data_IF_143347486822
#
_entry.id   IF_143347486822
#
_cell.length_a   1.000
_cell.length_b   1.000
_cell.length_c   1.000
_cell.angle_alpha   90.00
_cell.angle_beta   90.00
_cell.angle_gamma   90.00
#
_symmetry.space_group_name_H-M   'P 1'
#
loop_
_entity.id
_entity.type
_entity.pdbx_description
1 polymer ?
#
# COMPACT_ATOMS: atom_id res chain seq x y z
N UNK A 1 -36.01 25.40 45.78
CA UNK A 1 -36.56 26.79 44.95
C UNK A 1 -35.62 27.02 43.57
N UNK A 2 -35.14 25.83 42.87
CA UNK A 2 -34.35 25.52 41.71
C UNK A 2 -34.70 24.96 40.78
N UNK A 3 -36.11 24.04 40.65
CA UNK A 3 -36.61 23.42 39.68
C UNK A 3 -37.71 24.29 38.79
N UNK A 4 -37.95 25.40 38.87
CA UNK A 4 -38.42 25.97 37.85
C UNK A 4 -38.02 26.67 36.88
N UNK A 5 -36.98 27.04 37.39
CA UNK A 5 -35.60 27.71 36.32
C UNK A 5 -35.24 26.89 35.22
N UNK A 6 -35.74 25.44 35.56
CA UNK A 6 -35.05 23.99 34.40
C UNK A 6 -36.01 23.94 33.77
N UNK A 7 -37.30 23.95 33.92
CA UNK A 7 -38.47 23.85 33.44
C UNK A 7 -38.37 23.91 31.81
N UNK A 8 -38.27 25.41 31.32
CA UNK A 8 -38.07 25.61 29.86
C UNK A 8 -36.70 25.07 29.84
N UNK A 9 -35.78 24.53 29.74
CA UNK A 9 -34.36 24.08 29.19
C UNK A 9 -35.00 22.48 28.91
N UNK A 10 -35.74 21.87 29.71
CA UNK A 10 -35.73 20.68 29.66
C UNK A 10 -37.03 20.98 28.24
N UNK A 11 -37.96 21.32 28.30
CA UNK A 11 -39.36 21.42 27.11
C UNK A 11 -38.57 21.58 25.95
N UNK A 12 -37.36 22.58 25.93
CA UNK A 12 -36.69 23.06 24.79
C UNK A 12 -36.06 21.85 24.41
N UNK A 13 -35.44 21.01 24.92
CA UNK A 13 -34.16 19.61 24.86
C UNK A 13 -35.78 18.60 24.03
N UNK A 14 -36.58 18.22 25.20
CA UNK A 14 -37.46 17.34 24.78
C UNK A 14 -38.37 18.13 23.32
N UNK A 15 -38.53 19.28 23.02
CA UNK A 15 -38.91 19.97 21.43
C UNK A 15 -37.61 19.66 20.89
N UNK A 16 -36.76 19.90 20.79
CA UNK A 16 -35.41 19.65 19.29
C UNK A 16 -35.13 18.38 19.85
N UNK A 17 -35.54 17.59 20.53
CA UNK A 17 -35.24 16.09 20.12
C UNK A 17 -36.24 15.26 19.69
N UNK A 18 -38.11 15.59 20.06
CA UNK A 18 -38.87 15.68 18.84
C UNK A 18 -38.78 15.90 17.88
N UNK A 19 -38.44 17.12 17.64
CA UNK A 19 -38.09 17.67 16.17
C UNK A 19 -36.95 16.75 15.03
N UNK A 20 -35.85 16.36 15.86
CA UNK A 20 -34.45 15.29 15.39
C UNK A 20 -35.17 14.16 14.77
N UNK A 21 -36.16 13.57 16.10
CA UNK A 21 -36.19 12.01 15.79
C UNK A 21 -37.42 12.17 14.71
N UNK A 22 -38.14 13.10 14.30
CA UNK A 22 -39.32 13.36 13.56
C UNK A 22 -38.80 13.75 11.89
N UNK A 23 -37.84 14.32 11.68
CA UNK A 23 -37.49 14.46 10.59
C UNK A 23 -35.85 13.51 10.10
N UNK A 24 -35.52 12.73 11.60
CA UNK A 24 -35.21 11.46 10.97
C UNK A 24 -35.93 10.14 10.13
N UNK A 25 -36.66 9.88 11.29
CA UNK A 25 -38.13 9.34 10.45
C UNK A 25 -38.59 9.59 9.15
N UNK A 26 -38.87 10.59 8.79
CA UNK A 26 -39.64 11.34 7.62
C UNK A 26 -37.98 11.23 6.48
N UNK A 27 -37.09 11.52 6.93
CA UNK A 27 -35.96 11.27 5.89
C UNK A 27 -35.67 9.91 5.57
N UNK A 28 -36.03 8.57 6.59
CA UNK A 28 -36.09 7.81 6.51
C UNK A 28 -36.56 6.89 5.28
N UNK A 29 -38.19 7.50 5.75
CA UNK A 29 -39.59 6.91 5.00
C UNK A 29 -39.05 7.56 3.30
N UNK A 30 -38.38 8.69 2.94
CA UNK A 30 -38.63 9.92 1.77
C UNK A 30 -37.41 8.90 1.37
N UNK A 31 -36.54 8.68 1.62
CA UNK A 31 -35.19 7.46 0.68
C UNK A 31 -34.94 6.08 1.11
N UNK A 32 -34.88 6.15 2.15
CA UNK A 32 -34.30 4.18 2.31
C UNK A 32 -35.68 3.52 2.13
N UNK A 33 -37.02 3.90 2.19
CA UNK A 33 -38.00 3.12 1.82
C UNK A 33 -38.98 3.39 0.73
N UNK A 34 -38.18 4.71 -0.69
CA UNK A 34 -38.25 4.35 -1.68
C UNK A 34 -38.13 3.98 -2.65
N UNK A 35 -39.18 2.93 -2.97
CA UNK A 35 -38.76 1.94 -4.62
C UNK A 35 -37.69 2.37 -5.89
N UNK A 36 -37.87 4.02 -5.61
CA UNK A 36 -37.51 4.96 -6.70
C UNK A 36 -36.11 4.80 -7.04
N UNK A 37 -35.34 4.75 -5.71
CA UNK A 37 -33.84 4.39 -5.32
C UNK A 37 -33.11 3.06 -5.27
N UNK A 38 -33.85 2.11 -5.12
CA UNK A 38 -33.92 0.72 -5.23
C UNK A 38 -32.59 0.22 -6.35
N UNK A 39 -31.48 0.09 -6.21
CA UNK A 39 -30.23 -0.17 -7.08
C UNK A 39 -30.89 -1.26 -8.30
N UNK A 40 -30.88 -0.80 -9.15
CA UNK A 40 -31.43 -1.68 -10.26
C UNK A 40 -30.27 -1.71 -11.49
N UNK A 41 -28.95 -1.13 -10.95
CA UNK A 41 -27.46 -1.73 -11.83
C UNK A 41 -26.21 -1.32 -11.03
N UNK A 42 -25.64 -2.44 -10.91
CA UNK A 42 -24.30 -2.51 -10.02
C UNK A 42 -23.01 -2.76 -11.18
N UNK A 43 -22.50 -1.44 -10.92
CA UNK A 43 -21.17 -1.62 -12.13
C UNK A 43 -19.83 -1.62 -11.54
N UNK A 44 -19.15 -2.75 -11.78
CA UNK A 44 -17.81 -2.79 -11.18
C UNK A 44 -17.19 -3.22 -12.19
N UNK A 45 -15.81 -2.00 -12.10
CA UNK A 45 -14.73 -2.23 -12.90
C UNK A 45 -13.74 -2.97 -11.55
N UNK A 46 -13.10 -4.55 -11.74
CA UNK A 46 -12.75 -5.49 -10.67
C UNK A 46 -10.95 -5.10 -11.39
N UNK A 47 -10.15 -4.91 -10.33
CA UNK A 47 -8.91 -5.05 -10.62
C UNK A 47 -8.29 -6.70 -11.25
N UNK A 48 -7.05 -6.93 -11.35
CA UNK A 48 -7.08 -8.22 -11.55
C UNK A 48 -6.48 -9.15 -10.24
N UNK A 49 -6.40 -8.59 -9.41
CA UNK A 49 -6.31 -9.40 -8.03
C UNK A 49 -7.59 -9.99 -7.11
N UNK A 50 -8.88 -9.01 -7.63
CA UNK A 50 -9.77 -9.22 -6.98
C UNK A 50 -11.38 -9.20 -7.80
N UNK A 51 -11.87 -10.72 -8.37
CA UNK A 51 -13.06 -10.84 -9.07
C UNK A 51 -14.17 -10.26 -8.81
N UNK A 52 -14.94 -9.80 -9.86
CA UNK A 52 -16.11 -9.08 -10.14
C UNK A 52 -17.14 -9.89 -8.74
N UNK A 53 -17.35 -11.09 -8.41
CA UNK A 53 -17.85 -11.85 -8.29
C UNK A 53 -17.79 -11.59 -6.82
N UNK A 54 -16.07 -12.19 -6.16
CA UNK A 54 -15.61 -11.33 -5.05
C UNK A 54 -15.91 -10.04 -4.27
N UNK A 55 -15.95 -9.35 -5.46
CA UNK A 55 -16.29 -7.87 -4.61
C UNK A 55 -17.76 -7.73 -4.60
N UNK A 56 -18.58 -8.21 -5.09
CA UNK A 56 -20.66 -8.67 -5.21
C UNK A 56 -20.55 -9.16 -3.75
N UNK A 57 -19.53 -10.18 -3.51
CA UNK A 57 -20.27 -11.20 -2.26
C UNK A 57 -19.40 -10.35 -1.17
N UNK A 58 -18.62 -9.50 -1.03
CA UNK A 58 -18.18 -8.54 0.16
C UNK A 58 -19.28 -7.34 0.42
N UNK A 59 -19.61 -6.89 -0.99
CA UNK A 59 -20.27 -5.94 -0.70
C UNK A 59 -21.58 -5.93 -0.36
N UNK A 60 -21.85 -7.03 -0.56
CA UNK A 60 -23.41 -7.72 -0.91
C UNK A 60 -24.31 -6.71 -1.21
N UNK A 61 -24.04 -5.77 -2.46
CA UNK A 61 -24.49 -5.15 -2.94
C UNK A 61 -25.42 -5.33 -4.26
N UNK A 62 -26.60 -5.67 -4.70
CA UNK A 62 -27.42 -5.90 -5.43
C UNK A 62 -28.26 -5.28 -5.84
N UNK A 63 -28.77 -5.64 -6.95
CA UNK A 63 -30.47 -5.41 -7.84
C UNK A 63 -31.39 -4.89 -6.30
N UNK A 64 -32.07 -4.31 -5.73
CA UNK A 64 -33.27 -4.04 -4.85
C UNK A 64 -32.91 -3.50 -3.79
N UNK A 65 -31.33 -3.45 -3.50
CA UNK A 65 -31.11 -2.60 -2.18
C UNK A 65 -31.03 -1.05 -2.61
N UNK A 66 -31.94 -0.59 -1.44
CA UNK A 66 -31.76 0.77 -1.85
C UNK A 66 -30.64 1.70 -1.60
N UNK A 67 -30.41 2.70 -2.13
CA UNK A 67 -28.68 3.20 -2.28
C UNK A 67 -28.58 4.46 -0.48
N UNK A 68 -29.79 4.94 -0.14
CA UNK A 68 -29.20 5.02 1.04
C UNK A 68 -29.51 4.11 2.22
N UNK A 69 -29.65 3.19 1.92
CA UNK A 69 -30.02 2.05 3.03
C UNK A 69 -28.34 1.83 3.61
N UNK A 70 -26.99 2.25 3.23
CA UNK A 70 -26.05 1.74 2.93
C UNK A 70 -25.14 2.86 3.17
N UNK A 71 -23.87 3.12 3.65
CA UNK A 71 -22.80 3.91 3.58
C UNK A 71 -21.92 3.68 2.86
N UNK A 72 -21.19 4.07 1.50
CA UNK A 72 -19.99 4.09 0.90
C UNK A 72 -18.84 3.80 1.55
N UNK A 73 -18.23 4.52 2.21
CA UNK A 73 -17.41 4.47 3.56
C UNK A 73 -17.79 3.52 3.98
N UNK A 74 -18.17 2.32 5.00
CA UNK A 74 -18.68 1.07 5.12
C UNK A 74 -18.27 -0.28 4.27
N UNK A 75 -18.74 0.06 3.28
CA UNK A 75 -18.78 -1.05 2.39
C UNK A 75 -17.65 -1.17 1.38
N UNK A 76 -16.77 0.44 1.54
CA UNK A 76 -15.26 0.60 1.06
C UNK A 76 -14.48 -0.23 2.07
N UNK A 77 -14.20 0.56 3.11
CA UNK A 77 -13.57 -0.28 4.10
C UNK A 77 -13.54 -1.91 4.61
N UNK A 78 -14.82 -2.04 4.45
CA UNK A 78 -15.04 -3.75 4.58
C UNK A 78 -14.69 -4.29 3.16
N UNK A 79 -14.57 -3.78 2.13
CA UNK A 79 -13.96 -4.50 1.12
C UNK A 79 -12.25 -4.62 1.35
N UNK A 80 -11.67 -3.04 2.05
CA UNK A 80 -10.26 -3.49 1.89
C UNK A 80 -10.09 -4.03 3.12
N UNK A 81 -10.38 -4.25 4.12
CA UNK A 81 -10.15 -5.06 5.13
C UNK A 81 -10.25 -6.84 4.83
N UNK A 82 -11.30 -6.77 3.91
CA UNK A 82 -11.15 -8.19 3.35
C UNK A 82 -10.36 -8.48 2.41
N UNK A 83 -10.37 -7.73 1.15
CA UNK A 83 -9.64 -7.80 0.09
C UNK A 83 -7.96 -7.07 0.30
N UNK A 84 -7.27 -7.56 1.18
CA UNK A 84 -5.82 -6.84 1.52
C UNK A 84 -5.13 -6.30 -0.09
N UNK A 85 -5.43 -7.14 -0.79
CA UNK A 85 -4.93 -7.01 -2.67
C UNK A 85 -5.17 -5.56 -3.08
N UNK A 86 -6.30 -5.21 -2.26
CA UNK A 86 -6.77 -3.79 -2.83
C UNK A 86 -6.27 -2.63 -2.16
N UNK A 87 -5.29 -2.00 -3.10
CA UNK A 87 -5.20 -0.43 -2.25
C UNK A 87 -5.79 0.38 -2.17
N UNK A 88 -7.14 0.48 -2.95
CA UNK A 88 -8.24 1.63 -2.63
C UNK A 88 -9.51 0.94 -3.62
N UNK A 89 -10.61 1.33 -2.96
CA UNK A 89 -12.10 1.24 -3.84
C UNK A 89 -12.93 2.79 -3.81
N UNK A 90 -13.11 2.77 -5.13
CA UNK A 90 -13.90 3.76 -5.11
C UNK A 90 -15.54 3.76 -5.30
N UNK A 91 -16.48 3.52 -4.60
CA UNK A 91 -17.76 3.96 -4.74
C UNK A 91 -18.68 5.18 -4.66
N UNK A 92 -19.46 4.69 -5.90
CA UNK A 92 -19.86 5.62 -6.46
C UNK A 92 -21.46 5.75 -6.46
N UNK A 93 -22.50 6.43 -5.97
CA UNK A 93 -23.93 6.34 -5.78
C UNK A 93 -24.38 7.00 -6.69
N UNK A 94 -25.09 6.78 -8.36
CA UNK A 94 -25.63 7.43 -9.24
C UNK A 94 -27.07 7.45 -9.16
N UNK A 95 -27.77 8.85 -8.78
CA UNK A 95 -28.78 8.69 -8.75
C UNK A 95 -29.68 8.30 -10.33
N UNK A 96 -30.94 7.76 -10.24
CA UNK A 96 -31.57 7.31 -9.14
C UNK A 96 -31.21 5.82 -8.85
N UNK A 97 -31.17 5.12 -9.05
CA UNK A 97 -30.74 3.59 -9.20
C UNK A 97 -29.32 2.62 -9.22
N UNK A 98 -28.55 3.47 -9.70
CA UNK A 98 -27.15 3.13 -9.97
C UNK A 98 -25.95 2.88 -8.78
N UNK A 99 -24.98 2.28 -8.97
CA UNK A 99 -23.98 1.82 -8.16
C UNK A 99 -22.67 1.68 -9.00
N UNK A 100 -21.68 2.47 -8.69
CA UNK A 100 -20.22 1.98 -9.47
C UNK A 100 -19.30 2.13 -8.21
N UNK A 101 -18.95 0.86 -8.73
CA UNK A 101 -17.56 -0.16 -7.90
C UNK A 101 -16.54 0.20 -8.62
N UNK A 102 -15.22 0.56 -8.36
CA UNK A 102 -14.01 0.72 -9.01
C UNK A 102 -12.99 0.18 -8.09
N UNK A 103 -12.08 -0.75 -8.36
CA UNK A 103 -11.33 -1.59 -7.62
C UNK A 103 -9.89 -0.89 -8.14
N UNK A 104 -9.06 -1.14 -6.81
CA UNK A 104 -8.02 -0.60 -7.45
C UNK A 104 -6.65 -1.46 -6.61
N UNK A 105 -5.86 -2.55 -7.51
CA UNK A 105 -4.68 -3.13 -6.84
C UNK A 105 -3.75 -2.27 -6.37
N UNK A 106 -2.88 -3.46 -5.30
CA UNK A 106 -2.10 -2.79 -4.87
C UNK A 106 -0.61 -3.23 -6.04
N UNK A 107 0.10 -2.52 -5.78
CA UNK A 107 1.25 -2.59 -6.78
C UNK A 107 2.00 -2.71 -5.51
N UNK A 108 3.05 -4.09 -6.36
CA UNK A 108 4.24 -4.49 -5.27
C UNK A 108 5.29 -4.04 -6.25
N UNK A 109 5.99 -2.98 -4.75
CA UNK A 109 7.31 -2.23 -4.77
C UNK A 109 8.33 -3.34 -5.06
N UNK A 110 8.49 -4.21 -3.67
CA UNK A 110 9.34 -5.24 -3.63
C UNK A 110 8.58 -6.42 -3.35
N UNK A 111 9.44 -7.43 -3.56
CA UNK A 111 9.03 -9.00 -3.25
C UNK A 111 9.84 -9.49 -1.96
N UNK A 112 9.36 -10.03 -0.95
CA UNK A 112 9.82 -10.55 0.34
C UNK A 112 10.39 -11.77 0.45
N UNK A 113 11.52 -12.30 0.22
CA UNK A 113 12.09 -13.69 0.81
C UNK A 113 11.22 -14.62 -0.54
N UNK A 114 11.71 -15.90 -0.21
CA UNK A 114 10.78 -17.04 -1.08
C UNK A 114 9.83 -17.21 -0.53
N UNK A 115 8.78 -15.74 -0.16
CA UNK A 115 7.31 -15.64 0.23
C UNK A 115 6.71 -15.31 -0.93
N UNK A 116 5.21 -15.29 -0.97
CA UNK A 116 4.57 -14.80 -1.44
C UNK A 116 4.36 -13.68 -1.02
N UNK A 117 4.83 -13.13 -0.43
CA UNK A 117 4.62 -11.80 0.12
C UNK A 117 5.08 -11.03 -0.77
N UNK A 118 4.80 -9.74 -0.64
CA UNK A 118 5.09 -8.68 -1.11
C UNK A 118 4.76 -7.11 -0.18
N UNK A 119 5.14 -5.66 -0.60
CA UNK A 119 5.76 -4.73 0.05
C UNK A 119 4.94 -3.83 -1.31
N UNK A 120 3.85 -3.06 -0.80
CA UNK A 120 3.57 -1.74 -1.91
C UNK A 120 4.66 -0.95 -1.59
N UNK A 121 4.61 0.36 -2.39
CA UNK A 121 5.73 1.88 -2.03
C UNK A 121 5.29 2.28 -0.62
N UNK A 122 4.28 2.18 0.16
CA UNK A 122 4.27 3.03 1.41
C UNK A 122 4.94 1.68 2.42
N UNK A 123 5.25 0.06 2.19
CA UNK A 123 5.63 -0.63 2.77
C UNK A 123 4.66 -1.74 3.80
N UNK A 124 3.13 -1.49 2.88
CA UNK A 124 2.27 -2.72 3.26
C UNK A 124 2.55 -3.60 2.82
N UNK A 125 2.40 -5.04 3.92
CA UNK A 125 2.44 -6.18 3.24
C UNK A 125 1.14 -6.74 3.27
N UNK A 126 1.56 -7.63 1.86
CA UNK A 126 -0.05 -8.33 1.17
C UNK A 126 0.57 -9.70 0.23
N UNK A 127 -0.33 -10.56 0.23
CA UNK A 127 0.43 -12.12 -0.65
C UNK A 127 0.12 -11.28 -1.87
N UNK A 128 0.95 -11.86 -2.81
CA UNK A 128 0.99 -12.46 -4.31
C UNK A 128 0.05 -13.65 -4.45
N UNK A 129 -0.72 -13.50 -5.40
CA UNK A 129 -1.83 -14.61 -5.51
C UNK A 129 -0.98 -14.94 -6.86
N UNK A 130 -1.19 -16.71 -7.32
CA UNK A 130 -0.45 -17.79 -7.60
C UNK A 130 -0.78 -17.35 -8.93
N UNK A 131 -1.74 -16.82 -9.13
CA UNK A 131 -2.33 -16.26 -10.82
C UNK A 131 -1.23 -14.96 -11.53
N UNK A 132 -0.61 -13.67 -10.72
CA UNK A 132 -0.23 -13.08 -10.63
C UNK A 132 1.30 -12.96 -10.11
N UNK A 133 2.11 -14.27 -10.66
CA UNK A 133 3.37 -14.46 -9.95
C UNK A 133 3.88 -14.30 -10.97
N UNK A 134 3.76 -14.27 -12.50
CA UNK A 134 4.46 -13.95 -13.48
C UNK A 134 4.34 -12.48 -13.90
N UNK A 135 3.41 -12.18 -13.23
CA UNK A 135 3.34 -10.65 -13.74
C UNK A 135 4.17 -9.70 -12.89
N UNK A 136 4.31 -10.13 -11.48
CA UNK A 136 5.26 -9.48 -10.72
C UNK A 136 6.82 -10.31 -10.78
N UNK A 137 7.15 -11.45 -11.81
CA UNK A 137 8.42 -11.68 -11.66
C UNK A 137 9.54 -10.50 -11.94
N UNK A 138 9.58 -9.30 -12.25
CA UNK A 138 10.15 -8.78 -12.61
C UNK A 138 10.82 -7.69 -10.97
N UNK A 139 10.09 -8.02 -10.10
CA UNK A 139 9.74 -7.31 -9.12
C UNK A 139 10.60 -7.71 -8.20
N UNK A 140 11.94 -6.46 -7.48
CA UNK A 140 12.89 -7.19 -6.84
C UNK A 140 12.29 -7.77 -5.92
N UNK A 141 13.66 -8.47 -4.97
CA UNK A 141 13.57 -9.37 -4.14
C UNK A 141 14.30 -8.88 -2.96
N UNK A 142 13.53 -8.51 -1.73
CA UNK A 142 14.40 -8.28 -0.59
C UNK A 142 14.43 -9.64 0.40
N UNK A 143 15.63 -10.14 0.56
CA UNK A 143 16.01 -11.39 1.22
C UNK A 143 16.88 -10.65 2.91
N UNK A 144 16.67 -11.53 3.54
CA UNK A 144 17.60 -11.60 5.10
C UNK A 144 18.69 -12.31 5.14
N UNK A 145 19.22 -13.18 4.25
CA UNK A 145 20.37 -13.87 3.99
C UNK A 145 19.46 -15.33 4.85
N UNK A 146 19.88 -16.14 5.92
CA UNK A 146 20.38 -17.19 6.11
C UNK A 146 18.61 -17.31 6.80
N UNK A 147 18.06 -16.02 7.54
CA UNK A 147 16.82 -15.80 8.55
C UNK A 147 16.01 -15.39 7.57
N UNK A 148 15.21 -15.86 6.77
CA UNK A 148 13.91 -15.16 6.14
C UNK A 148 13.06 -13.91 6.93
N UNK A 149 13.22 -13.32 6.46
CA UNK A 149 11.88 -12.11 7.15
C UNK A 149 10.78 -12.42 6.77
N UNK A 150 9.40 -12.72 7.44
CA UNK A 150 8.41 -13.37 7.10
C UNK A 150 6.87 -12.67 7.93
N UNK A 151 7.01 -11.25 7.49
CA UNK A 151 5.72 -10.61 8.43
C UNK A 151 4.57 -10.96 8.07
N UNK A 152 3.39 -10.72 8.73
CA UNK A 152 2.26 -10.75 8.61
C UNK A 152 1.35 -10.38 7.12
N UNK A 153 0.75 -10.59 6.99
CA UNK A 153 0.07 -10.14 5.44
C UNK A 153 -0.84 -9.02 5.95
N UNK A 154 -0.87 -7.89 5.91
CA UNK A 154 -2.12 -6.89 6.17
C UNK A 154 -1.74 -6.21 7.10
N UNK A 155 -0.50 -5.22 7.32
CA UNK A 155 0.18 -4.83 8.12
C UNK A 155 0.89 -4.01 7.41
N UNK A 156 1.17 -2.43 7.94
CA UNK A 156 2.39 -1.76 7.10
C UNK A 156 3.70 -1.66 8.30
N UNK A 157 4.60 -2.32 7.73
CA UNK A 157 6.33 -2.29 8.11
C UNK A 157 6.39 -0.71 8.85
N UNK A 158 7.17 -0.47 9.92
CA UNK A 158 7.15 0.97 10.26
C UNK A 158 8.41 1.19 10.07
N UNK A 159 8.85 2.06 9.58
CA UNK A 159 10.50 2.68 10.15
C UNK A 159 10.38 3.88 11.35
N UNK A 160 10.39 2.75 11.87
CA UNK A 160 10.67 3.52 13.84
C UNK A 160 11.85 3.99 13.98
N UNK A 161 12.09 5.20 14.49
CA UNK A 161 13.66 5.91 14.12
C UNK A 161 14.35 4.85 15.60
N UNK A 162 13.68 4.46 16.39
CA UNK A 162 14.34 3.88 17.37
C UNK A 162 14.28 2.71 17.72
N UNK A 163 14.92 1.47 16.54
CA UNK A 163 15.73 1.09 15.98
C UNK A 163 15.82 0.75 15.26
N UNK A 164 17.08 1.30 14.72
CA UNK A 164 17.71 1.15 13.61
C UNK A 164 18.61 0.05 13.03
N UNK A 165 18.80 -0.94 14.18
CA UNK A 165 19.00 -2.21 13.56
C UNK A 165 18.00 -3.27 13.70
N UNK A 166 17.35 -3.03 13.59
CA UNK A 166 16.10 -4.11 13.20
C UNK A 166 15.61 -4.38 11.96
N UNK A 167 15.63 -5.88 11.81
CA UNK A 167 15.42 -6.58 10.27
C UNK A 167 14.12 -5.75 9.53
N UNK A 168 13.15 -5.32 9.87
CA UNK A 168 12.26 -4.47 9.48
C UNK A 168 12.45 -3.06 9.10
N UNK A 169 13.74 -2.53 9.84
CA UNK A 169 13.65 -0.83 9.12
C UNK A 169 14.86 -1.41 8.15
N UNK A 170 16.11 -2.14 8.13
CA UNK A 170 16.61 -2.52 7.02
C UNK A 170 15.52 -3.11 5.76
N UNK A 171 14.33 -3.94 6.40
CA UNK A 171 13.55 -4.00 5.28
C UNK A 171 13.23 -2.70 4.50
N UNK A 172 12.41 -1.72 5.27
CA UNK A 172 11.98 -0.90 4.89
C UNK A 172 12.77 0.26 4.12
N UNK A 173 14.33 0.33 3.93
CA UNK A 173 15.81 1.16 4.05
C UNK A 173 15.97 0.33 2.52
N UNK A 174 15.59 -1.04 2.15
CA UNK A 174 15.72 -1.84 0.77
C UNK A 174 14.42 -1.50 -0.07
N UNK A 175 13.72 -1.26 0.63
CA UNK A 175 12.07 -0.86 -0.23
C UNK A 175 12.59 0.52 -0.94
N UNK A 176 12.80 1.43 -0.16
CA UNK A 176 13.74 2.92 -0.18
C UNK A 176 14.46 3.19 -1.74
N UNK A 177 15.23 2.30 -1.28
CA UNK A 177 16.89 2.11 -2.57
C UNK A 177 15.81 1.34 -3.83
N UNK A 178 14.98 0.30 -2.95
CA UNK A 178 14.27 -0.48 -4.72
C UNK A 178 13.68 0.77 -5.36
N UNK A 179 12.68 1.50 -4.66
CA UNK A 179 11.63 2.69 -5.53
C UNK A 179 12.89 3.93 -6.17
N UNK A 180 13.89 4.19 -5.24
CA UNK A 180 14.67 4.69 -6.27
C UNK A 180 15.35 4.72 -7.22
N UNK A 181 15.65 3.11 -7.51
CA UNK A 181 16.02 2.56 -8.52
C UNK A 181 15.46 2.37 -9.35
N UNK A 182 13.97 2.18 -9.39
CA UNK A 182 13.17 2.06 -10.48
C UNK A 182 12.59 3.37 -10.99
N UNK A 183 13.81 3.47 -12.27
CA UNK A 183 14.15 4.86 -13.05
C UNK A 183 14.44 4.19 -14.49
N UNK A 184 13.39 4.70 -15.52
CA UNK A 184 14.12 3.98 -16.77
C UNK A 184 15.41 4.50 -16.91
N UNK A 185 16.39 5.32 -16.25
CA UNK A 185 17.52 6.57 -16.75
C UNK A 185 18.97 5.35 -16.15
N UNK A 186 18.63 4.44 -15.02
CA UNK A 186 19.48 3.74 -14.74
C UNK A 186 20.16 3.00 -15.34
N UNK A 187 21.34 2.84 -15.26
CA UNK A 187 22.21 1.66 -15.79
C UNK A 187 21.88 0.42 -15.56
N UNK A 188 21.29 0.42 -14.45
CA UNK A 188 20.82 -1.34 -14.31
C UNK A 188 19.60 -1.38 -13.53
N UNK A 189 19.19 -2.80 -13.53
CA UNK A 189 17.98 -2.88 -13.03
C UNK A 189 18.08 -3.74 -11.65
N UNK A 190 17.70 -3.71 -10.68
CA UNK A 190 17.93 -4.47 -9.65
C UNK A 190 16.76 -6.40 -9.65
N UNK A 191 17.63 -7.06 -9.47
CA UNK A 191 16.78 -8.45 -9.29
C UNK A 191 16.81 -8.79 -7.62
N UNK A 192 17.76 -8.53 -6.79
CA UNK A 192 17.94 -8.48 -5.55
C UNK A 192 18.32 -7.36 -4.46
N UNK A 193 18.01 -7.68 -3.48
CA UNK A 193 18.47 -6.73 -2.09
C UNK A 193 18.69 -7.17 -1.12
N UNK A 194 20.20 -7.83 -0.45
CA UNK A 194 20.02 -8.40 0.79
C UNK A 194 20.41 -7.42 2.27
N UNK A 195 19.46 -7.64 3.12
CA UNK A 195 19.71 -6.48 4.24
C UNK A 195 20.19 -7.53 5.51
N UNK A 196 20.67 -8.42 4.94
CA UNK A 196 21.52 -9.57 6.14
C UNK A 196 22.52 -8.83 6.96
N UNK A 197 22.56 -7.94 6.42
CA UNK A 197 24.47 -6.48 7.02
C UNK A 197 23.59 -5.86 7.66
N UNK A 198 23.66 -5.12 9.21
CA UNK A 198 23.26 -3.84 9.65
C UNK A 198 24.46 -2.79 9.04
N UNK A 199 25.41 -2.91 8.49
CA UNK A 199 25.86 -1.83 8.09
C UNK A 199 25.85 -1.33 6.43
N UNK A 200 25.55 -2.22 5.33
CA UNK A 200 25.45 -1.96 4.70
C UNK A 200 24.24 -2.98 3.94
N UNK A 201 24.08 -2.43 2.35
CA UNK A 201 23.41 -3.40 1.80
C UNK A 201 23.26 -4.29 0.49
N UNK A 202 23.22 -4.90 0.29
CA UNK A 202 23.83 -5.46 -1.00
C UNK A 202 22.80 -5.63 -2.19
N UNK A 203 23.07 -5.04 -3.35
CA UNK A 203 22.46 -4.97 -4.37
C UNK A 203 23.09 -5.80 -5.65
N UNK A 204 21.93 -6.67 -6.08
CA UNK A 204 22.03 -7.59 -6.82
C UNK A 204 21.48 -7.02 -8.35
N UNK A 205 21.96 -6.80 -9.49
CA UNK A 205 21.59 -6.35 -10.31
C UNK A 205 21.16 -7.65 -11.44
N UNK A 206 20.41 -7.09 -12.97
CA UNK A 206 19.77 -8.62 -13.30
C UNK A 206 20.83 -8.69 -14.29
N UNK A 207 21.60 -7.88 -14.28
CA UNK A 207 22.98 -8.56 -15.23
C UNK A 207 24.49 -9.25 -14.52
N UNK A 208 23.98 -9.70 -12.92
CA UNK A 208 24.64 -10.43 -11.93
C UNK A 208 26.12 -9.41 -11.59
N UNK A 209 25.78 -8.43 -10.93
CA UNK A 209 26.29 -7.85 -10.57
C UNK A 209 26.49 -7.44 -9.37
N UNK A 210 27.25 -6.71 -8.45
CA UNK A 210 27.08 -6.83 -7.16
C UNK A 210 27.55 -5.37 -6.80
N UNK A 211 26.55 -4.75 -6.09
CA UNK A 211 26.86 -3.42 -5.77
C UNK A 211 26.27 -3.22 -3.89
N UNK A 212 27.71 -3.13 -3.27
CA UNK A 212 27.54 -2.68 -1.74
C UNK A 212 26.98 -1.41 -1.16
N UNK A 213 26.01 -1.01 -1.01
CA UNK A 213 25.85 0.51 -0.69
C UNK A 213 26.11 0.39 1.18
N UNK A 214 27.44 1.08 1.31
CA UNK A 214 27.66 1.54 2.65
C UNK A 214 27.54 2.43 3.09
N UNK A 215 26.47 2.47 4.18
CA UNK A 215 25.92 3.84 5.11
C UNK A 215 26.61 3.68 6.25
N UNK A 216 26.25 4.96 7.05
CA UNK A 216 25.81 5.11 8.24
C UNK A 216 24.34 5.16 8.71
N UNK A 217 24.30 5.22 10.10
CA UNK A 217 22.66 5.15 10.54
C UNK A 217 21.90 6.23 10.22
N UNK A 218 22.36 7.33 9.64
CA UNK A 218 21.39 8.29 9.16
C UNK A 218 21.43 8.69 8.02
N UNK A 219 21.05 7.83 6.69
CA UNK A 219 21.31 7.94 5.47
C UNK A 219 20.16 8.14 4.58
N UNK A 220 19.85 9.83 4.70
CA UNK A 220 18.55 10.52 3.84
C UNK A 220 18.83 9.81 2.38
N UNK A 221 17.58 10.28 1.69
CA UNK A 221 17.30 9.97 0.00
C UNK A 221 18.41 10.53 -1.09
N UNK A 222 18.94 11.92 -0.28
CA UNK A 222 19.44 11.81 -1.43
C UNK A 222 21.04 12.04 -1.43
N UNK A 223 21.41 11.32 -0.53
CA UNK A 223 22.58 10.76 -0.18
C UNK A 223 22.40 8.88 -0.72
N UNK A 224 21.33 8.43 -0.87
CA UNK A 224 21.15 7.42 -1.24
C UNK A 224 21.03 7.44 -3.04
N UNK A 225 20.45 8.60 -3.16
CA UNK A 225 20.30 9.06 -5.01
C UNK A 225 21.85 9.58 -5.08
N UNK A 226 22.73 10.23 -4.62
CA UNK A 226 23.88 10.47 -5.39
C UNK A 226 24.75 9.17 -4.88
N UNK A 227 24.79 7.91 -4.12
CA UNK A 227 25.58 6.49 -4.49
C UNK A 227 24.89 5.52 -5.61
N UNK A 228 23.63 5.97 -5.90
CA UNK A 228 23.15 5.49 -7.03
C UNK A 228 23.83 5.92 -7.95
N UNK A 229 23.69 7.35 -8.05
CA UNK A 229 24.20 7.99 -9.68
C UNK A 229 25.65 7.50 -9.59
N UNK A 230 26.71 7.20 -8.44
CA UNK A 230 28.04 7.31 -8.46
C UNK A 230 28.29 5.57 -8.76
N UNK A 231 27.27 5.10 -8.59
CA UNK A 231 27.29 3.63 -8.92
C UNK A 231 26.76 3.30 -10.62
N UNK A 232 25.64 4.26 -11.12
CA UNK A 232 25.33 4.49 -12.66
C UNK A 232 26.33 5.14 -13.48
N UNK A 233 27.51 5.89 -13.27
CA UNK A 233 28.37 6.14 -13.58
C UNK A 233 29.19 5.34 -13.87
N UNK A 234 30.04 4.74 -12.70
CA UNK A 234 30.78 3.36 -12.83
C UNK A 234 30.53 2.51 -13.83
N UNK A 235 29.34 2.04 -13.86
CA UNK A 235 28.40 1.20 -14.70
C UNK A 235 28.46 1.59 -15.94
N UNK A 236 28.64 2.39 -16.36
CA UNK A 236 28.58 2.79 -17.43
C UNK A 236 30.23 2.80 -18.48
N UNK A 237 30.84 2.90 -17.05
CA UNK A 237 32.76 3.12 -17.65
C UNK A 237 33.02 1.85 -18.28
N UNK A 238 33.57 1.76 -19.53
CA UNK A 238 34.23 0.43 -20.42
C UNK A 238 35.05 -0.22 -19.44
N UNK A 239 35.95 0.69 -18.56
CA UNK A 239 36.90 -0.09 -18.24
C UNK A 239 36.38 -0.87 -16.96
N UNK A 240 35.05 -0.41 -16.21
CA UNK A 240 34.21 -1.88 -15.01
C UNK A 240 33.77 -2.69 -15.53
N UNK A 241 33.70 -3.17 -16.97
CA UNK A 241 33.36 -4.42 -17.13
C UNK A 241 33.57 -5.32 -17.12
N UNK A 242 35.02 -5.23 -16.31
CA UNK A 242 35.88 -6.55 -16.19
C UNK A 242 34.83 -7.02 -14.37
N UNK A 243 34.94 -5.72 -14.24
CA UNK A 243 34.54 -5.81 -12.23
C UNK A 243 33.03 -6.27 -12.02
N UNK A 244 32.80 -7.50 -11.17
CA UNK A 244 31.62 -8.25 -10.91
C UNK A 244 31.11 -6.97 -9.86
N UNK A 245 32.16 -6.42 -8.86
CA UNK A 245 31.56 -5.97 -7.74
C UNK A 245 31.79 -4.93 -7.76
N UNK A 246 30.97 -3.71 -7.07
CA UNK A 246 31.35 -2.75 -6.81
C UNK A 246 31.38 -2.02 -5.34
N UNK A 247 31.79 -1.53 -4.48
CA UNK A 247 31.37 -0.81 -3.03
C UNK A 247 31.46 0.81 -3.21
N UNK A 248 29.79 0.75 -3.17
CA UNK A 248 30.07 2.21 -3.03
C UNK A 248 30.12 3.13 -1.65
N UNK A 249 30.92 3.81 -1.06
CA UNK A 249 31.21 4.56 0.06
C UNK A 249 29.98 5.55 0.44
N UNK A 250 28.97 5.79 1.01
CA UNK A 250 27.81 6.88 0.56
C UNK A 250 28.84 8.12 1.56
N UNK A 251 29.41 8.19 2.72
CA UNK A 251 30.14 8.92 3.40
C UNK A 251 31.19 9.24 2.97
N UNK A 252 32.18 8.60 2.31
CA UNK A 252 33.30 9.08 1.12
C UNK A 252 33.31 9.72 -0.06
N UNK A 253 32.01 9.24 -0.37
CA UNK A 253 31.95 9.73 -2.27
C UNK A 253 32.63 9.33 -2.74
N UNK A 254 32.86 7.58 -2.92
CA UNK A 254 33.59 6.64 -3.41
C UNK A 254 33.36 5.67 -4.16
N UNK A 255 33.70 5.22 -5.21
CA UNK A 255 33.20 3.95 -6.24
C UNK A 255 34.70 2.84 -5.96
N UNK A 256 34.33 1.80 -5.20
CA UNK A 256 35.72 0.80 -5.32
C UNK A 256 35.28 -0.50 -6.32
N UNK A 257 35.84 -0.70 -7.30
CA UNK A 257 35.57 -1.72 -7.75
C UNK A 257 36.94 -3.03 -7.06
N UNK A 258 35.91 -4.41 -7.54
CA UNK A 258 37.05 -5.43 -6.80
C UNK A 258 36.86 -6.54 -7.87
#
# INVERSE_FOLDING_TARGET
>A
MRLRETAPWLALLALATGCFLAWRWLSRAMFERNPQYAIRRVEISPGFAVSEAEIRDVTGLREGVNLFSFSAAEVRNRLLLTKRNLADAEIAKTLPDTVTIVAHDRIPAAKLCSSRLALDANGFVFAILPRDAERYRAVPLIENGASPYRPDAGRTLSDSPGTPTGVEARVMRALRVALLCDRPERAFRLSNLDVSNPTYLVLLTGDNRVIRLVWEELVDDTAILQGLSMADDTLRDPASRAHKRFDVVLSAGKVFGG
#
